data_IF_465871339067
#
_entry.id   IF_465871339067
#
_cell.length_a   1.000
_cell.length_b   1.000
_cell.length_c   1.000
_cell.angle_alpha   90.00
_cell.angle_beta   90.00
_cell.angle_gamma   90.00
#
_symmetry.space_group_name_H-M   'P 1'
#
loop_
_entity.id
_entity.type
_entity.pdbx_description
1 polymer ?
#
# COMPACT_ATOMS: atom_id res chain seq x y z
N UNK A 1 31.31 6.19 31.96
CA UNK A 1 30.52 7.47 31.67
C UNK A 1 29.29 7.58 32.22
N UNK A 2 28.41 8.42 33.34
CA UNK A 2 27.19 8.50 34.38
C UNK A 2 26.77 9.03 32.97
N UNK A 3 25.27 8.05 32.53
CA UNK A 3 24.24 8.60 32.02
C UNK A 3 23.36 9.58 32.42
N UNK A 4 23.69 10.78 31.82
CA UNK A 4 22.93 12.04 32.20
C UNK A 4 21.73 12.24 32.20
N UNK A 5 21.19 13.01 32.76
CA UNK A 5 19.74 12.48 33.19
C UNK A 5 18.94 13.44 31.41
N UNK A 6 19.66 13.82 30.29
CA UNK A 6 20.18 14.32 28.89
C UNK A 6 19.99 12.94 28.11
N UNK A 7 20.64 12.10 28.38
CA UNK A 7 20.49 10.76 27.63
C UNK A 7 19.80 10.46 27.55
N UNK A 8 18.91 10.09 28.74
CA UNK A 8 17.23 9.54 28.84
C UNK A 8 16.38 9.67 28.36
N UNK A 9 16.31 10.93 27.89
CA UNK A 9 15.28 11.78 27.17
C UNK A 9 15.35 11.95 25.79
N UNK A 10 16.71 11.74 25.77
CA UNK A 10 17.22 11.37 24.04
C UNK A 10 16.64 10.07 23.71
N UNK A 11 17.16 9.16 24.73
CA UNK A 11 16.78 7.57 24.23
C UNK A 11 15.37 7.35 24.34
N UNK A 12 14.69 8.31 25.04
CA UNK A 12 13.50 8.11 25.32
C UNK A 12 12.94 8.83 23.80
N UNK A 13 13.09 9.93 23.48
CA UNK A 13 12.57 10.39 22.10
C UNK A 13 13.07 9.49 21.25
N UNK A 14 14.51 9.10 20.70
CA UNK A 14 14.63 8.27 19.28
C UNK A 14 13.73 7.20 19.59
N UNK A 15 13.42 6.54 20.27
CA UNK A 15 12.63 5.58 21.07
C UNK A 15 11.11 5.85 20.26
N UNK A 16 10.05 6.50 20.91
CA UNK A 16 9.26 7.58 19.93
C UNK A 16 9.38 7.74 19.07
N UNK A 17 10.15 8.09 18.20
CA UNK A 17 10.69 8.43 16.74
C UNK A 17 10.71 7.42 16.10
N UNK A 18 11.49 6.31 16.50
CA UNK A 18 11.64 5.22 15.76
C UNK A 18 10.31 4.40 15.32
N UNK A 19 9.72 3.83 16.65
CA UNK A 19 8.07 3.64 16.87
C UNK A 19 7.17 4.44 15.82
N UNK A 20 6.99 5.29 15.65
CA UNK A 20 6.16 6.20 14.89
C UNK A 20 6.47 6.16 13.36
N UNK A 21 8.48 5.85 13.21
CA UNK A 21 8.63 5.85 11.54
C UNK A 21 8.72 4.22 11.32
N UNK A 22 8.09 3.13 12.17
CA UNK A 22 8.50 1.98 12.06
C UNK A 22 6.55 1.58 11.34
N UNK A 23 5.83 2.50 12.43
CA UNK A 23 4.11 2.11 12.17
C UNK A 23 4.04 3.29 10.90
N UNK A 24 4.51 4.10 10.12
CA UNK A 24 4.63 4.52 8.77
C UNK A 24 5.11 3.30 7.88
N UNK A 25 6.18 2.61 7.80
CA UNK A 25 6.58 1.71 7.21
C UNK A 25 5.84 0.35 7.11
N UNK A 26 5.49 -0.20 8.34
CA UNK A 26 4.61 -1.34 8.28
C UNK A 26 3.37 -0.97 7.54
N UNK A 27 2.48 0.54 7.50
CA UNK A 27 1.15 0.41 6.63
C UNK A 27 1.44 0.67 5.06
N UNK A 28 2.74 0.93 4.80
CA UNK A 28 3.06 0.64 3.32
C UNK A 28 3.33 -0.95 3.08
N UNK A 29 4.12 -1.50 3.84
CA UNK A 29 4.08 -3.49 3.49
C UNK A 29 2.80 -3.93 4.11
N UNK A 30 1.86 -3.68 4.40
CA UNK A 30 0.66 -3.98 4.30
C UNK A 30 -0.39 -4.28 3.65
N UNK A 31 0.07 -2.53 2.70
CA UNK A 31 -0.90 -2.26 1.71
C UNK A 31 -0.33 -3.41 0.51
N UNK A 32 0.84 -2.94 0.52
CA UNK A 32 1.92 -3.96 -0.61
C UNK A 32 1.21 -5.55 -0.87
N UNK A 33 1.30 -6.30 0.52
CA UNK A 33 0.80 -7.57 0.47
C UNK A 33 -0.76 -7.96 0.41
N UNK A 34 -1.56 -7.12 0.69
CA UNK A 34 -3.21 -6.43 0.13
C UNK A 34 -3.13 -7.04 -1.11
N UNK A 35 -2.34 -5.93 -1.70
CA UNK A 35 -2.03 -5.88 -3.28
C UNK A 35 -1.95 -7.09 -4.44
N UNK A 36 -0.72 -7.63 -3.69
CA UNK A 36 0.17 -8.58 -4.28
C UNK A 36 -1.34 -10.25 -4.43
N UNK A 37 -2.29 -10.19 -2.73
CA UNK A 37 -3.15 -10.98 -3.12
C UNK A 37 -4.65 -10.66 -3.77
N UNK A 38 -4.68 -9.63 -4.09
CA UNK A 38 -6.08 -8.74 -4.64
C UNK A 38 -5.65 -9.19 -6.13
N UNK A 39 -4.32 -8.74 -6.72
CA UNK A 39 -4.10 -8.70 -7.88
C UNK A 39 -4.40 -10.23 -8.26
N UNK A 40 -3.56 -11.44 -7.54
CA UNK A 40 -3.47 -13.00 -7.47
C UNK A 40 -5.16 -13.34 -7.49
N UNK A 41 -5.93 -13.03 -7.17
CA UNK A 41 -7.42 -13.55 -6.86
C UNK A 41 -7.60 -12.62 -8.29
N UNK A 42 -7.71 -11.18 -8.92
CA UNK A 42 -7.98 -11.13 -10.29
C UNK A 42 -7.47 -11.45 -11.11
N UNK A 43 -5.93 -12.11 -11.13
CA UNK A 43 -5.45 -13.12 -12.24
C UNK A 43 -6.26 -14.69 -12.21
N UNK A 44 -6.68 -15.07 -11.25
CA UNK A 44 -7.28 -16.27 -10.83
C UNK A 44 -8.64 -15.94 -11.64
N UNK A 45 -9.46 -15.15 -11.07
CA UNK A 45 -10.71 -14.69 -12.54
C UNK A 45 -10.97 -14.17 -13.79
N UNK A 46 -10.15 -13.44 -13.82
CA UNK A 46 -10.11 -12.34 -15.19
C UNK A 46 -8.91 -13.42 -16.06
N UNK A 47 -8.21 -14.29 -16.01
CA UNK A 47 -7.24 -14.82 -16.91
C UNK A 47 -8.01 -15.52 -18.64
N UNK A 48 -9.44 -16.06 -18.10
CA UNK A 48 -10.18 -16.63 -19.06
C UNK A 48 -10.37 -15.92 -20.11
N UNK A 49 -10.77 -14.17 -20.16
CA UNK A 49 -11.09 -13.35 -21.43
C UNK A 49 -9.82 -13.10 -22.09
N UNK A 50 -8.43 -13.26 -21.28
CA UNK A 50 -7.38 -12.59 -21.75
C UNK A 50 -6.58 -13.86 -22.56
N UNK A 51 -7.11 -15.10 -22.29
CA UNK A 51 -6.84 -16.54 -22.88
C UNK A 51 -6.80 -16.15 -24.99
N UNK A 52 -7.97 -15.70 -25.13
CA UNK A 52 -7.82 -15.51 -26.89
C UNK A 52 -7.07 -14.97 -27.50
N UNK A 53 -6.77 -13.86 -26.79
CA UNK A 53 -5.40 -12.74 -27.20
C UNK A 53 -3.80 -13.02 -26.67
N UNK A 54 -3.79 -14.37 -26.49
CA UNK A 54 -2.32 -14.98 -25.82
C UNK A 54 -2.23 -16.11 -26.78
N UNK A 55 -3.62 -17.21 -27.07
CA UNK A 55 -3.12 -18.27 -27.86
C UNK A 55 -2.76 -18.37 -29.43
N UNK A 56 -3.05 -17.02 -30.00
CA UNK A 56 -2.54 -17.31 -31.27
C UNK A 56 -1.08 -17.27 -30.97
N UNK A 57 -0.22 -16.60 -30.24
CA UNK A 57 1.08 -16.74 -29.65
C UNK A 57 2.27 -17.45 -28.89
N UNK A 58 1.32 -18.51 -28.70
CA UNK A 58 1.43 -19.55 -27.82
C UNK A 58 0.82 -20.61 -27.87
N UNK A 59 1.64 -21.43 -28.95
CA UNK A 59 0.78 -22.88 -29.21
C UNK A 59 0.68 -24.11 -27.81
N UNK A 60 1.44 -23.47 -27.01
CA UNK A 60 0.69 -24.53 -25.62
C UNK A 60 -0.15 -23.77 -24.78
N UNK A 61 -1.30 -24.53 -24.36
CA UNK A 61 -2.51 -24.39 -23.71
C UNK A 61 -2.63 -24.26 -21.94
N UNK A 62 -1.38 -24.59 -21.14
CA UNK A 62 -0.77 -24.65 -20.46
C UNK A 62 0.15 -23.29 -20.47
N UNK A 63 0.57 -23.26 -21.41
CA UNK A 63 1.49 -21.84 -21.62
C UNK A 63 0.84 -20.95 -21.54
N UNK A 64 -0.30 -20.70 -22.36
CA UNK A 64 -1.05 -19.56 -22.61
C UNK A 64 -1.49 -19.10 -21.77
N UNK A 65 -2.21 -19.88 -20.47
CA UNK A 65 -2.99 -20.15 -19.44
C UNK A 65 -2.22 -19.30 -18.04
N UNK A 66 -0.51 -19.71 -18.09
CA UNK A 66 0.24 -19.12 -17.59
C UNK A 66 0.13 -18.01 -17.86
N UNK A 67 0.49 -17.43 -19.20
CA UNK A 67 1.42 -16.06 -19.50
C UNK A 67 -0.24 -15.38 -19.68
N UNK A 68 -1.77 -15.61 -19.64
CA UNK A 68 -2.91 -15.15 -19.64
C UNK A 68 -3.19 -14.43 -18.40
N UNK A 69 -2.67 -15.32 -17.51
CA UNK A 69 -3.15 -15.33 -15.55
C UNK A 69 -1.88 -14.04 -15.35
N UNK A 70 -0.01 -13.99 -15.89
CA UNK A 70 0.82 -12.99 -15.76
C UNK A 70 0.37 -12.02 -16.42
N UNK A 71 -0.06 -11.60 -17.61
CA UNK A 71 -0.55 -10.43 -17.66
C UNK A 71 -1.70 -9.43 -16.98
N UNK A 72 -2.58 -10.27 -16.34
CA UNK A 72 -3.85 -10.09 -15.68
C UNK A 72 -3.28 -9.75 -14.43
N UNK A 73 -2.67 -10.51 -13.80
CA UNK A 73 -1.50 -10.06 -12.58
C UNK A 73 -1.27 -8.76 -12.32
N UNK A 74 -0.49 -8.39 -13.24
CA UNK A 74 0.53 -7.30 -13.55
C UNK A 74 0.04 -6.00 -13.83
N UNK A 75 -1.25 -6.21 -14.67
CA UNK A 75 -2.37 -5.29 -14.67
C UNK A 75 -2.95 -5.08 -13.46
N UNK A 76 -3.36 -5.96 -12.38
CA UNK A 76 -4.22 -5.78 -11.67
C UNK A 76 -3.60 -4.96 -10.40
N UNK A 77 -2.05 -5.63 -9.94
CA UNK A 77 -1.20 -5.75 -9.11
C UNK A 77 -1.20 -3.85 -9.25
N UNK A 78 -0.90 -3.52 -10.44
CA UNK A 78 -0.38 -2.05 -10.60
C UNK A 78 -1.63 -1.29 -10.05
N UNK A 79 -3.01 -1.54 -11.15
CA UNK A 79 -4.35 -0.69 -10.63
C UNK A 79 -4.56 -0.85 -9.11
N UNK A 80 -4.59 -2.20 -8.36
CA UNK A 80 -5.07 -2.06 -7.10
C UNK A 80 -3.97 -1.13 -6.36
N UNK A 81 -2.70 -1.64 -6.75
CA UNK A 81 -1.50 -0.88 -5.94
C UNK A 81 -1.71 1.01 -5.90
N UNK A 82 -1.76 0.83 -6.90
CA UNK A 82 -2.77 3.26 -7.23
C UNK A 82 -3.72 2.93 -6.40
N UNK A 83 -4.64 2.23 -6.75
CA UNK A 83 -5.53 2.24 -5.59
C UNK A 83 -5.51 2.42 -4.18
N UNK A 84 -4.58 1.47 -3.85
CA UNK A 84 -4.61 1.06 -2.09
C UNK A 84 -3.29 2.52 -1.84
N UNK A 85 -2.74 3.23 -2.32
CA UNK A 85 -2.01 4.48 -2.02
C UNK A 85 -3.04 6.00 -2.26
N UNK A 86 -3.57 5.93 -3.32
CA UNK A 86 -4.86 6.73 -3.28
C UNK A 86 -5.78 6.71 -2.19
N UNK A 87 -6.11 5.26 -1.93
CA UNK A 87 -7.04 5.34 -0.72
C UNK A 87 -6.39 5.85 0.81
N UNK A 88 -5.30 5.10 0.95
CA UNK A 88 -4.48 5.92 2.32
C UNK A 88 -4.33 7.25 2.36
N UNK A 89 -3.95 7.97 1.25
CA UNK A 89 -3.81 9.27 1.13
C UNK A 89 -4.91 10.00 1.48
N UNK A 90 -6.14 9.64 1.17
CA UNK A 90 -7.62 10.29 1.32
C UNK A 90 -8.28 10.06 2.40
N UNK A 91 -8.04 8.58 3.52
CA UNK A 91 -7.74 8.49 4.66
C UNK A 91 -7.33 9.48 5.68
N UNK A 92 -5.74 9.37 5.29
CA UNK A 92 -5.01 10.82 6.27
C UNK A 92 -6.08 11.57 6.39
N UNK A 93 -5.90 12.67 4.67
CA UNK A 93 -6.36 13.75 4.95
C UNK A 93 -7.41 14.33 5.33
N UNK A 94 -8.54 13.36 4.83
CA UNK A 94 -9.99 13.48 5.72
C UNK A 94 -9.86 13.50 6.88
N UNK A 95 -9.01 13.00 8.01
CA UNK A 95 -8.90 13.07 9.28
C UNK A 95 -8.44 14.55 9.98
N UNK A 96 -7.45 14.95 8.83
CA UNK A 96 -6.88 16.05 9.45
C UNK A 96 -7.18 17.66 8.88
N UNK A 97 -8.10 17.03 7.91
CA UNK A 97 -9.13 18.93 7.60
C UNK A 97 -10.00 19.07 8.45
N UNK A 98 -10.71 17.90 9.73
CA UNK A 98 -11.65 18.05 10.66
C UNK A 98 -10.93 18.71 11.66
N UNK A 99 -9.94 18.33 12.00
CA UNK A 99 -9.29 19.11 13.36
C UNK A 99 -8.16 20.70 12.45
N UNK A 100 -7.96 20.62 11.94
CA UNK A 100 -7.33 22.11 11.31
C UNK A 100 -8.79 22.91 11.41
N UNK A 101 -9.82 22.51 10.85
CA UNK A 101 -11.13 23.61 10.92
C UNK A 101 -11.58 24.27 12.81
N UNK A 102 -11.27 22.76 13.81
CA UNK A 102 -11.55 23.34 15.11
C UNK A 102 -10.49 24.70 15.57
N UNK A 103 -9.19 23.89 15.06
CA UNK A 103 -8.22 24.52 15.63
C UNK A 103 -7.95 26.07 15.33
N UNK A 104 -8.35 26.00 13.91
CA UNK A 104 -8.36 27.71 13.21
C UNK A 104 -9.95 28.39 13.70
N UNK A 105 -11.08 27.44 14.36
CA UNK A 105 -11.72 28.50 14.93
C UNK A 105 -11.05 29.04 16.25
N UNK A 106 -10.64 28.19 16.87
CA UNK A 106 -10.13 28.65 18.20
C UNK A 106 -8.79 30.00 18.28
N UNK A 107 -8.22 29.84 17.10
CA UNK A 107 -6.84 30.92 17.09
C UNK A 107 -7.62 31.91 15.97
N UNK A 108 -8.63 32.28 15.12
CA UNK A 108 -8.89 33.45 14.62
C UNK A 108 -10.17 33.18 13.82
N UNK A 109 -11.48 34.07 14.68
CA UNK A 109 -12.08 35.23 13.95
C UNK A 109 -11.93 36.19 14.90
#
# INVERSE_FOLDING_TARGET
MPITLLDGILVGFTLVSAMLAMVRGLSREILSVISWIAAAAAAFFFYQPVLPYVQPYVDNEKIAMVVAAGIVFIVALIVVSIITMKLADWIIDSRVGALDRTLGFLYGA
#
